data_IF_189075041917
#
_entry.id   IF_189075041917
#
_cell.length_a   1.000
_cell.length_b   1.000
_cell.length_c   1.000
_cell.angle_alpha   90.00
_cell.angle_beta   90.00
_cell.angle_gamma   90.00
#
_symmetry.space_group_name_H-M   'P 1'
#
loop_
_entity.id
_entity.type
_entity.pdbx_description
1 polymer ?
#
# COMPACT_ATOMS: atom_id res chain seq x y z
N UNK A 1 104.79 -7.82 -25.20
CA UNK A 1 103.87 -6.48 -24.97
C UNK A 1 102.37 -6.37 -24.82
N UNK A 2 102.09 -5.46 -24.81
CA UNK A 2 100.51 -4.72 -24.17
C UNK A 2 99.57 -5.78 -23.25
N UNK A 3 99.13 -5.18 -22.12
CA UNK A 3 98.43 -5.55 -21.18
C UNK A 3 96.84 -5.02 -21.74
N UNK A 4 96.13 -5.94 -21.51
CA UNK A 4 95.14 -5.66 -20.96
C UNK A 4 93.88 -6.03 -20.15
N UNK A 5 93.84 -4.33 -19.17
CA UNK A 5 92.96 -4.91 -17.83
C UNK A 5 91.47 -5.04 -18.31
N UNK A 6 91.10 -6.22 -17.87
CA UNK A 6 89.31 -6.05 -17.67
C UNK A 6 88.75 -5.57 -16.86
N UNK A 7 88.02 -4.67 -16.82
CA UNK A 7 87.29 -4.14 -15.34
C UNK A 7 85.89 -4.98 -15.43
N UNK A 8 86.10 -5.68 -14.05
CA UNK A 8 84.36 -6.24 -13.53
C UNK A 8 83.29 -5.29 -13.71
N UNK A 9 82.63 -5.31 -14.03
CA UNK A 9 81.29 -4.73 -13.80
C UNK A 9 80.38 -5.38 -12.74
N UNK A 10 80.24 -5.35 -11.72
CA UNK A 10 79.12 -5.72 -10.75
C UNK A 10 77.61 -5.33 -10.85
N UNK A 11 76.72 -6.38 -11.29
CA UNK A 11 75.45 -6.32 -11.20
C UNK A 11 74.62 -6.38 -10.25
N UNK A 12 73.73 -5.74 -9.94
CA UNK A 12 72.58 -5.43 -8.94
C UNK A 12 71.85 -6.38 -9.10
N UNK A 13 71.62 -7.17 -8.58
CA UNK A 13 70.29 -7.91 -9.12
C UNK A 13 68.78 -7.40 -7.71
N UNK A 14 68.61 -6.51 -8.52
CA UNK A 14 66.72 -6.14 -7.60
C UNK A 14 65.77 -7.04 -7.93
N UNK A 15 65.23 -7.86 -6.55
CA UNK A 15 64.40 -8.48 -6.91
C UNK A 15 63.13 -7.38 -6.58
N UNK A 16 62.01 -7.79 -7.75
CA UNK A 16 60.90 -7.36 -7.86
C UNK A 16 59.93 -8.23 -6.96
N UNK A 17 59.74 -7.54 -5.61
CA UNK A 17 58.40 -8.55 -5.05
C UNK A 17 56.95 -7.72 -5.96
N UNK A 18 56.22 -8.52 -6.84
CA UNK A 18 55.32 -8.64 -7.56
C UNK A 18 53.87 -9.09 -6.60
N UNK A 19 53.28 -7.97 -5.67
CA UNK A 19 52.28 -8.36 -4.80
C UNK A 19 51.32 -8.77 -6.04
N UNK A 20 50.36 -10.33 -5.91
CA UNK A 20 49.44 -10.32 -6.42
C UNK A 20 48.14 -9.50 -5.32
N UNK A 21 47.65 -8.46 -5.66
CA UNK A 21 46.45 -8.04 -5.04
C UNK A 21 45.43 -9.08 -5.69
N UNK A 22 44.95 -10.09 -4.98
CA UNK A 22 43.53 -10.54 -5.33
C UNK A 22 42.09 -9.77 -5.26
N UNK A 23 41.75 -8.87 -6.22
CA UNK A 23 40.64 -8.56 -6.17
C UNK A 23 39.49 -9.12 -6.14
N UNK A 24 38.87 -9.48 -4.37
CA UNK A 24 37.89 -10.49 -4.75
C UNK A 24 36.65 -9.96 -5.32
N UNK A 25 35.84 -10.19 -6.43
CA UNK A 25 34.88 -9.92 -7.33
C UNK A 25 33.63 -10.28 -6.42
N UNK A 26 33.31 -8.94 -5.17
CA UNK A 26 32.06 -9.89 -4.57
C UNK A 26 30.79 -9.19 -5.87
N UNK A 27 30.33 -10.54 -5.83
CA UNK A 27 29.59 -10.61 -7.22
C UNK A 27 28.19 -10.36 -6.39
N UNK A 28 27.23 -8.90 -6.36
CA UNK A 28 26.08 -8.81 -5.58
C UNK A 28 24.80 -10.12 -5.54
N UNK A 29 25.31 -10.40 -4.42
CA UNK A 29 23.99 -11.42 -3.88
C UNK A 29 22.21 -11.35 -5.23
N UNK A 30 22.06 -12.24 -6.05
CA UNK A 30 20.97 -12.09 -7.25
C UNK A 30 19.60 -11.58 -6.88
N UNK A 31 19.71 -11.66 -5.31
CA UNK A 31 18.85 -10.72 -4.63
C UNK A 31 18.52 -9.67 -4.96
N UNK A 32 19.58 -8.76 -4.41
CA UNK A 32 19.75 -7.45 -4.84
C UNK A 32 19.38 -6.40 -6.75
N UNK A 33 19.69 -7.03 -7.22
CA UNK A 33 19.61 -6.51 -8.67
C UNK A 33 17.98 -6.93 -9.32
N UNK A 34 17.17 -7.12 -8.47
CA UNK A 34 15.56 -8.51 -9.31
C UNK A 34 14.88 -6.98 -8.38
N UNK A 35 15.47 -6.03 -6.82
CA UNK A 35 15.29 -5.25 -6.35
C UNK A 35 14.80 -4.04 -6.80
N UNK A 36 16.15 -3.81 -7.41
CA UNK A 36 16.02 -2.65 -8.46
C UNK A 36 15.11 -2.16 -9.65
N UNK A 37 13.86 -1.48 -8.86
CA UNK A 37 13.13 -0.80 -10.04
C UNK A 37 11.48 -0.88 -9.17
N UNK A 38 11.44 -1.79 -7.94
CA UNK A 38 10.10 -1.60 -7.44
C UNK A 38 10.23 0.26 -6.44
N UNK A 39 9.08 0.78 -7.09
CA UNK A 39 8.86 1.68 -6.20
C UNK A 39 8.44 2.28 -4.74
N UNK A 40 8.72 3.29 -3.85
CA UNK A 40 7.60 3.07 -3.04
C UNK A 40 6.20 2.91 -2.95
N UNK A 41 5.47 1.80 -2.58
CA UNK A 41 4.18 1.30 -3.25
C UNK A 41 3.43 1.82 -1.99
N UNK A 42 1.95 2.55 -2.54
CA UNK A 42 0.63 2.35 -1.81
C UNK A 42 -0.01 0.73 -1.09
N UNK A 43 0.11 0.43 0.02
CA UNK A 43 -0.62 -0.24 0.51
C UNK A 43 -1.92 -0.96 -0.32
N UNK A 44 -2.29 -2.08 -0.83
CA UNK A 44 -3.15 -2.63 -1.69
C UNK A 44 -4.57 -2.75 -0.98
N UNK A 45 -4.27 -2.44 -0.16
CA UNK A 45 -5.81 -2.90 0.93
C UNK A 45 -6.08 -2.11 1.18
N UNK A 46 -7.24 -1.12 1.86
CA UNK A 46 -8.22 -0.28 2.91
C UNK A 46 -9.00 -0.74 3.84
N UNK A 47 -7.91 -1.66 4.51
CA UNK A 47 -8.69 -2.36 5.86
C UNK A 47 -7.66 -2.41 6.58
N UNK A 48 -7.54 -3.09 7.92
CA UNK A 48 -6.57 -3.53 8.65
C UNK A 48 -6.56 -5.68 8.01
N UNK A 49 -5.00 -5.47 7.93
CA UNK A 49 -4.59 -6.29 7.38
C UNK A 49 -3.32 -7.28 8.21
N UNK A 50 -3.52 -7.99 7.85
CA UNK A 50 -2.41 -8.90 8.59
C UNK A 50 -1.33 -9.66 7.98
N UNK A 51 -0.18 -9.05 7.91
CA UNK A 51 1.08 -9.41 7.47
C UNK A 51 2.17 -10.57 7.77
N UNK A 52 2.45 -11.29 7.20
CA UNK A 52 3.06 -12.21 7.28
C UNK A 52 4.42 -12.51 5.84
N UNK A 53 5.47 -13.28 6.40
CA UNK A 53 6.36 -13.60 5.37
C UNK A 53 5.56 -15.20 4.74
N UNK A 54 4.70 -15.61 4.15
CA UNK A 54 4.60 -16.70 3.10
C UNK A 54 5.08 -16.45 1.82
N UNK A 55 5.75 -15.69 1.62
CA UNK A 55 6.51 -16.22 0.30
C UNK A 55 7.41 -17.37 0.19
N UNK A 56 7.53 -18.26 -0.77
CA UNK A 56 7.93 -19.16 -1.04
C UNK A 56 7.30 -20.45 -0.39
N UNK A 57 6.41 -20.59 0.49
CA UNK A 57 6.15 -21.89 1.13
C UNK A 57 6.01 -22.56 -0.20
N UNK A 58 5.73 -24.00 0.75
CA UNK A 58 5.40 -25.07 -1.02
C UNK A 58 3.81 -25.39 -0.69
N UNK A 59 3.65 -25.75 -2.06
CA UNK A 59 1.70 -25.39 -2.61
C UNK A 59 2.07 -26.74 -3.27
N UNK A 60 0.55 -27.17 -3.30
CA UNK A 60 0.65 -28.50 -4.35
C UNK A 60 1.23 -28.14 -5.49
N UNK A 61 1.39 -26.51 -6.19
CA UNK A 61 1.38 -27.00 -7.92
C UNK A 61 3.12 -26.13 -7.89
N UNK A 62 3.56 -25.97 -6.77
CA UNK A 62 4.69 -25.46 -6.72
C UNK A 62 5.39 -24.78 -5.56
N UNK A 63 5.63 -23.22 -5.62
CA UNK A 63 5.79 -22.63 -4.41
C UNK A 63 4.65 -21.29 -4.30
N UNK A 64 4.74 -20.90 -3.13
CA UNK A 64 3.92 -19.40 -3.16
C UNK A 64 4.21 -18.35 -3.62
N UNK A 65 4.12 -17.89 -5.04
CA UNK A 65 4.66 -16.65 -5.45
C UNK A 65 4.42 -15.21 -5.14
N UNK A 66 3.73 -15.33 -4.08
CA UNK A 66 3.44 -13.93 -3.70
C UNK A 66 3.28 -13.46 -1.81
N UNK A 67 2.30 -12.96 -1.43
CA UNK A 67 2.21 -12.67 -0.21
C UNK A 67 0.37 -13.05 0.10
N UNK A 68 0.05 -14.12 1.09
CA UNK A 68 -1.70 -13.93 1.00
C UNK A 68 -1.77 -12.90 2.31
N UNK A 69 -2.56 -11.97 2.13
CA UNK A 69 -3.21 -11.06 3.02
C UNK A 69 -4.71 -11.52 3.37
N UNK A 70 -4.48 -11.62 4.85
CA UNK A 70 -6.15 -11.86 5.16
C UNK A 70 -6.67 -10.49 5.20
N UNK A 71 -7.84 -10.33 4.79
CA UNK A 71 -8.78 -8.89 5.28
C UNK A 71 -10.04 -9.46 4.88
N UNK A 72 -10.75 -8.58 5.40
CA UNK A 72 -12.62 -7.59 5.21
C UNK A 72 -12.77 -8.88 3.49
N UNK A 73 -13.99 -9.87 3.32
CA UNK A 73 -14.18 -10.05 2.75
C UNK A 73 -15.23 -8.24 1.32
N UNK A 74 -14.93 -8.27 0.56
CA UNK A 74 -15.10 -6.43 -0.22
C UNK A 74 -14.25 -5.63 0.32
N UNK A 75 -13.20 -5.61 0.86
CA UNK A 75 -12.63 -4.60 1.01
C UNK A 75 -11.87 -4.16 -0.19
N UNK A 76 -11.90 -2.63 -0.48
CA UNK A 76 -11.65 -1.95 -1.39
C UNK A 76 -9.83 -2.55 -1.57
N UNK A 77 -9.75 -2.56 -2.99
CA UNK A 77 -7.96 -2.80 -3.41
C UNK A 77 -7.86 -1.76 -4.22
N UNK A 78 -6.56 -1.18 -4.03
CA UNK A 78 -6.36 0.01 -4.54
C UNK A 78 -5.17 -0.75 -5.37
N UNK A 79 -4.87 0.24 -6.49
CA UNK A 79 -3.39 0.90 -7.28
C UNK A 79 -2.41 0.64 -6.23
N UNK A 80 -1.19 0.05 -6.71
CA UNK A 80 0.11 0.39 -6.13
C UNK A 80 0.90 1.33 -6.29
N UNK A 81 0.23 1.48 -7.14
CA UNK A 81 1.52 2.67 -8.23
C UNK A 81 0.41 3.49 -9.35
N UNK A 82 1.36 4.12 -9.79
CA UNK A 82 0.29 4.48 -11.16
C UNK A 82 0.83 3.84 -12.51
N UNK A 83 -0.08 3.15 -12.97
CA UNK A 83 0.08 2.03 -14.03
C UNK A 83 -1.20 2.20 -14.92
N UNK A 84 -1.32 0.98 -15.78
CA UNK A 84 -2.49 0.33 -16.08
C UNK A 84 -2.63 -0.95 -16.11
N UNK A 85 -4.17 -0.75 -15.66
CA UNK A 85 -4.44 -2.76 -15.03
C UNK A 85 -5.21 -3.60 -16.65
N UNK A 86 -5.46 -4.87 -16.46
CA UNK A 86 -5.73 -5.39 -17.31
C UNK A 86 -6.37 -6.61 -16.46
N UNK A 87 -7.45 -7.07 -16.87
CA UNK A 87 -8.90 -7.70 -16.20
C UNK A 87 -8.17 -9.37 -16.42
N UNK A 88 -8.34 -10.33 -15.53
CA UNK A 88 -7.83 -11.77 -16.00
C UNK A 88 -8.56 -12.90 -14.78
N UNK A 89 -8.83 -13.70 -15.50
CA UNK A 89 -9.53 -15.19 -14.80
C UNK A 89 -8.82 -16.25 -14.56
N UNK A 90 -9.01 -16.96 -13.97
CA UNK A 90 -8.36 -18.41 -13.86
C UNK A 90 -8.80 -19.57 -13.12
N UNK A 91 -8.60 -20.70 -12.96
CA UNK A 91 -9.62 -21.61 -12.57
C UNK A 91 -8.85 -21.54 -10.84
N UNK A 92 -7.56 -21.47 -10.94
CA UNK A 92 -6.96 -21.57 -9.59
C UNK A 92 -6.90 -20.17 -8.81
N UNK A 93 -6.95 -19.02 -9.48
CA UNK A 93 -6.95 -17.43 -8.98
C UNK A 93 -8.13 -16.95 -8.74
N UNK A 94 -9.07 -17.48 -9.67
CA UNK A 94 -10.06 -16.78 -9.85
C UNK A 94 -10.46 -15.85 -10.62
N UNK A 95 -10.78 -14.56 -10.38
CA UNK A 95 -10.53 -13.07 -10.61
C UNK A 95 -9.62 -12.40 -10.26
N UNK A 96 -9.03 -11.67 -11.71
CA UNK A 96 -7.89 -11.69 -11.18
C UNK A 96 -7.50 -10.38 -11.81
N UNK A 97 -6.38 -9.39 -11.17
CA UNK A 97 -5.96 -8.14 -11.89
C UNK A 97 -4.22 -8.02 -12.08
N UNK A 98 -4.12 -7.75 -13.27
CA UNK A 98 -2.80 -7.18 -13.97
C UNK A 98 -2.80 -5.86 -13.65
N UNK A 99 -1.35 -5.13 -12.70
CA UNK A 99 -1.13 -3.61 -12.87
C UNK A 99 -0.04 -3.85 -13.28
N UNK A 100 -0.05 -3.26 -15.04
CA UNK A 100 1.57 -2.59 -15.28
C UNK A 100 1.86 -1.94 -15.05
N UNK A 101 3.07 -1.06 -13.87
CA UNK A 101 3.19 0.10 -13.27
C UNK A 101 4.09 0.50 -14.01
N UNK A 102 4.00 1.71 -14.28
CA UNK A 102 4.92 3.28 -14.84
C UNK A 102 6.18 2.87 -14.48
N UNK A 103 6.75 1.92 -13.03
CA UNK A 103 8.09 1.72 -12.86
C UNK A 103 8.76 0.31 -14.13
N UNK A 104 8.03 0.02 -14.80
CA UNK A 104 8.12 -1.55 -15.13
C UNK A 104 8.00 -2.61 -14.53
N UNK A 105 7.48 -2.37 -13.32
CA UNK A 105 7.42 -3.24 -12.87
C UNK A 105 5.53 -3.84 -12.85
N UNK A 106 5.39 -5.71 -12.74
CA UNK A 106 3.94 -5.88 -13.20
C UNK A 106 3.48 -6.55 -11.40
N UNK A 107 2.50 -6.15 -11.02
CA UNK A 107 1.71 -6.75 -10.20
C UNK A 107 0.36 -7.29 -10.47
N UNK A 108 0.21 -8.45 -10.02
CA UNK A 108 -0.79 -9.36 -9.86
C UNK A 108 -1.75 -8.91 -8.49
N UNK A 109 -2.75 -9.03 -8.51
CA UNK A 109 -4.14 -9.12 -7.69
C UNK A 109 -4.87 -10.50 -7.72
N UNK A 110 -4.87 -11.42 -6.92
CA UNK A 110 -5.80 -12.40 -7.30
C UNK A 110 -6.57 -12.89 -5.93
N UNK A 111 -7.77 -13.77 -5.76
CA UNK A 111 -8.59 -14.09 -5.26
C UNK A 111 -9.92 -12.81 -5.17
N UNK A 112 -9.81 -11.85 -6.05
CA UNK A 112 -10.99 -11.09 -6.43
C UNK A 112 -12.25 -11.59 -5.74
N UNK A 113 -13.48 -10.29 -5.73
CA UNK A 113 -14.91 -10.48 -5.42
C UNK A 113 -15.17 -11.16 -6.74
N UNK A 114 -16.27 -12.19 -6.46
CA UNK A 114 -16.77 -12.64 -7.80
C UNK A 114 -18.36 -12.94 -7.23
N UNK A 115 -18.82 -12.25 -6.12
CA UNK A 115 -19.97 -12.36 -5.35
C UNK A 115 -21.09 -10.96 -5.98
N UNK A 116 -22.01 -11.25 -6.71
CA UNK A 116 -23.26 -10.58 -7.20
C UNK A 116 -24.08 -10.22 -6.12
N UNK A 117 -23.75 -10.83 -5.25
CA UNK A 117 -25.24 -10.89 -3.97
C UNK A 117 -24.77 -10.40 -2.81
N UNK A 118 -25.02 -9.68 -1.58
CA UNK A 118 -24.45 -9.84 -0.44
C UNK A 118 -24.47 -10.84 0.13
N UNK A 119 -23.89 -12.00 -0.20
CA UNK A 119 -23.56 -13.13 0.72
C UNK A 119 -21.96 -13.55 -0.15
N UNK A 120 -20.94 -13.97 0.60
CA UNK A 120 -19.88 -14.89 -0.13
C UNK A 120 -20.61 -15.85 -0.28
N UNK A 121 -20.43 -16.03 -1.58
CA UNK A 121 -21.09 -17.81 -1.88
C UNK A 121 -20.13 -18.11 -3.61
N UNK A 122 -19.54 -17.67 -3.98
CA UNK A 122 -18.51 -17.79 -4.95
C UNK A 122 -19.79 -17.87 -6.24
N UNK A 123 -21.26 -17.45 -5.68
CA UNK A 123 -21.81 -17.19 -7.23
C UNK A 123 -21.50 -15.62 -8.24
N UNK A 124 -21.14 -16.67 -9.21
CA UNK A 124 -20.71 -15.00 -10.15
C UNK A 124 -19.81 -15.11 -10.82
N UNK A 125 -19.51 -13.81 -11.73
CA UNK A 125 -17.95 -13.97 -12.37
C UNK A 125 -17.44 -12.38 -12.29
N UNK A 126 -16.25 -12.61 -12.75
CA UNK A 126 -15.39 -11.53 -12.63
C UNK A 126 -15.97 -10.37 -13.75
N UNK A 127 -16.72 -9.46 -12.66
CA UNK A 127 -17.66 -8.21 -13.78
C UNK A 127 -17.27 -7.29 -13.29
N UNK A 128 -17.31 -5.87 -13.76
CA UNK A 128 -17.51 -4.61 -13.42
C UNK A 128 -18.40 -4.19 -12.00
N UNK A 129 -17.79 -3.36 -11.74
CA UNK A 129 -18.46 -3.10 -10.03
C UNK A 129 -18.66 -3.89 -9.27
N UNK A 130 -18.71 -5.28 -9.67
CA UNK A 130 -18.43 -6.47 -8.54
C UNK A 130 -16.81 -6.93 -8.09
N UNK A 131 -16.36 -6.91 -9.19
CA UNK A 131 -14.72 -7.62 -9.10
C UNK A 131 -14.15 -6.39 -9.38
N UNK A 132 -14.39 -5.50 -10.45
CA UNK A 132 -13.72 -4.40 -10.67
C UNK A 132 -13.98 -2.89 -10.78
N UNK A 133 -13.34 -1.95 -9.82
CA UNK A 133 -13.81 -0.87 -9.94
C UNK A 133 -13.81 0.04 -10.93
N UNK A 134 -12.79 -0.49 -12.10
CA UNK A 134 -12.35 0.47 -13.31
C UNK A 134 -12.57 -0.61 -14.65
N UNK A 135 -12.27 0.19 -15.93
CA UNK A 135 -12.66 -0.97 -16.90
C UNK A 135 -11.48 -2.12 -17.34
N UNK A 136 -11.48 -3.22 -17.42
CA UNK A 136 -10.40 -3.45 -18.63
C UNK A 136 -9.47 -2.32 -19.59
N UNK A 137 -8.03 -2.47 -19.15
CA UNK A 137 -7.35 -1.61 -20.17
C UNK A 137 -7.12 -0.32 -19.68
N UNK A 138 -7.80 0.69 -18.71
CA UNK A 138 -7.91 1.74 -17.84
C UNK A 138 -6.29 1.48 -17.32
N UNK A 139 -5.95 3.38 -17.42
CA UNK A 139 -5.05 3.77 -16.35
C UNK A 139 -5.10 4.08 -15.12
N UNK A 140 -4.52 4.20 -14.09
CA UNK A 140 -5.28 4.23 -13.15
C UNK A 140 -3.65 4.59 -12.16
N UNK A 141 -4.20 5.60 -11.07
CA UNK A 141 -3.18 6.25 -9.95
C UNK A 141 -3.26 5.68 -8.93
N UNK A 142 -1.53 5.86 -8.54
CA UNK A 142 -1.73 4.95 -6.98
C UNK A 142 -2.94 5.58 -6.42
N UNK A 143 -3.06 4.55 -5.36
CA UNK A 143 -3.97 4.62 -4.09
C UNK A 143 -5.68 4.73 -4.95
N UNK A 144 -6.35 4.29 -6.54
CA UNK A 144 -7.17 4.49 -6.64
C UNK A 144 -7.71 3.22 -6.46
N UNK A 145 -9.16 3.18 -6.25
CA UNK A 145 -9.98 1.68 -6.25
C UNK A 145 -9.63 0.81 -7.79
N UNK A 146 -9.14 -0.33 -7.53
CA UNK A 146 -8.90 -0.78 -8.80
C UNK A 146 -9.92 -2.14 -8.63
N UNK A 147 -10.23 -2.67 -7.80
CA UNK A 147 -11.10 -3.94 -6.75
C UNK A 147 -11.94 -4.45 -6.01
N UNK A 148 -12.21 -5.33 -5.60
CA UNK A 148 -12.79 -5.47 -4.06
C UNK A 148 -12.10 -7.08 -3.83
N UNK A 149 -11.53 -6.92 -2.94
CA UNK A 149 -11.22 -8.37 -1.98
C UNK A 149 -12.11 -9.56 -2.05
N UNK A 150 -11.93 -10.72 -2.61
CA UNK A 150 -13.03 -11.36 -2.14
C UNK A 150 -12.41 -12.90 -2.10
N UNK A 151 -13.03 -14.22 -2.63
CA UNK A 151 -12.44 -15.98 -2.39
C UNK A 151 -12.36 -16.28 -3.43
N UNK A 152 -12.57 -15.65 -4.52
CA UNK A 152 -12.82 -16.54 -5.95
C UNK A 152 -11.47 -17.43 -6.37
N UNK A 153 -11.79 -18.92 -7.27
CA UNK A 153 -10.77 -19.67 -7.23
C UNK A 153 -10.62 -20.69 -6.57
N UNK A 154 -9.55 -20.88 -5.76
CA UNK A 154 -8.89 -21.85 -4.76
C UNK A 154 -9.06 -21.63 -3.55
N UNK A 155 -9.05 -19.84 -3.06
CA UNK A 155 -9.00 -19.31 -2.00
C UNK A 155 -10.75 -19.81 -1.54
N UNK A 156 -11.41 -20.27 -1.95
CA UNK A 156 -13.39 -20.35 -2.06
C UNK A 156 -13.47 -20.64 -0.03
N UNK A 157 -14.19 -19.69 0.30
CA UNK A 157 -14.55 -19.68 2.04
C UNK A 157 -13.49 -18.75 2.35
N UNK A 158 -12.26 -18.58 2.23
CA UNK A 158 -11.36 -17.41 3.02
C UNK A 158 -10.71 -16.05 2.19
N UNK A 159 -11.68 -15.43 2.25
CA UNK A 159 -11.30 -13.84 1.83
C UNK A 159 -9.96 -13.27 2.21
N UNK A 160 -8.67 -13.13 1.23
CA UNK A 160 -7.65 -13.15 1.48
C UNK A 160 -7.19 -12.30 -0.21
N UNK A 161 -6.51 -11.43 -0.21
CA UNK A 161 -5.70 -10.92 -1.50
C UNK A 161 -4.34 -11.78 -1.51
N UNK A 162 -3.98 -12.81 -2.46
CA UNK A 162 -2.54 -13.03 -3.21
C UNK A 162 -2.43 -11.84 -3.85
N UNK A 163 -1.07 -11.62 -3.65
CA UNK A 163 -0.60 -10.14 -4.10
C UNK A 163 1.09 -10.51 -4.38
N UNK A 164 1.18 -10.26 -5.60
CA UNK A 164 2.68 -11.12 -6.48
C UNK A 164 3.47 -9.92 -6.66
N UNK A 165 4.60 -9.36 -7.10
CA UNK A 165 5.65 -8.11 -7.39
C UNK A 165 6.36 -8.57 -8.75
N UNK A 166 6.56 -8.55 -9.79
CA UNK A 166 7.38 -8.90 -10.72
C UNK A 166 8.09 -7.75 -11.15
N UNK A 167 9.06 -7.77 -11.11
CA UNK A 167 10.04 -6.49 -11.35
C UNK A 167 10.23 -6.74 -12.84
N UNK A 168 10.15 -5.41 -13.51
CA UNK A 168 10.31 -5.64 -15.01
C UNK A 168 9.75 -6.16 -15.48
N UNK A 169 8.76 -6.64 -15.01
CA UNK A 169 7.73 -7.76 -15.86
C UNK A 169 8.12 -9.04 -15.75
N UNK A 170 9.63 -9.43 -15.12
CA UNK A 170 10.33 -10.43 -14.76
C UNK A 170 9.43 -11.57 -13.77
N UNK A 171 10.59 -12.49 -13.64
CA UNK A 171 9.93 -13.64 -12.43
C UNK A 171 9.45 -12.78 -10.87
N UNK A 172 8.57 -13.57 -10.53
CA UNK A 172 8.12 -12.92 -8.98
C UNK A 172 9.55 -12.81 -7.91
N UNK A 173 8.87 -11.64 -7.13
CA UNK A 173 10.02 -10.99 -6.10
C UNK A 173 9.52 -11.47 -4.41
N UNK A 174 9.85 -11.43 -3.35
CA UNK A 174 9.26 -11.71 -2.44
C UNK A 174 8.38 -10.32 -1.95
N UNK A 175 7.45 -10.10 -2.06
CA UNK A 175 6.15 -8.59 -1.79
C UNK A 175 6.91 -8.11 -0.51
N UNK A 176 7.11 -8.98 0.46
CA UNK A 176 7.11 -8.48 2.08
C UNK A 176 7.74 -7.37 2.69
N UNK A 177 8.93 -7.04 1.66
CA UNK A 177 9.68 -5.65 1.67
C UNK A 177 8.94 -4.84 1.79
N UNK A 178 8.71 -4.87 0.24
CA UNK A 178 7.73 -3.46 -0.48
C UNK A 178 6.30 -3.04 0.79
N UNK A 179 5.54 -4.12 0.90
CA UNK A 179 4.27 -4.33 1.31
C UNK A 179 4.83 -3.32 3.09
N UNK A 180 5.73 -4.04 3.51
CA UNK A 180 5.80 -3.29 5.37
C UNK A 180 6.63 -1.66 4.84
N UNK A 181 6.66 -1.13 4.18
CA UNK A 181 7.44 0.32 3.67
C UNK A 181 6.17 0.72 2.67
N UNK A 182 5.32 0.17 2.25
CA UNK A 182 4.02 0.64 1.77
C UNK A 182 3.38 1.38 2.55
N UNK A 183 2.81 2.85 1.91
CA UNK A 183 2.36 3.70 2.40
C UNK A 183 0.75 3.54 2.30
N UNK A 184 0.13 3.26 3.37
CA UNK A 184 -1.27 2.67 3.85
C UNK A 184 -2.70 3.81 3.58
N UNK A 185 -3.12 3.50 2.54
CA UNK A 185 -4.24 4.73 2.08
C UNK A 185 -5.10 4.74 3.53
N UNK A 186 -5.55 6.14 3.34
CA UNK A 186 -7.01 6.16 4.17
C UNK A 186 -8.47 5.71 4.00
N UNK A 187 -8.46 5.92 2.53
CA UNK A 187 -10.16 5.09 1.80
C UNK A 187 -9.46 5.24 0.39
N UNK A 188 -10.29 4.06 -0.35
CA UNK A 188 -10.37 4.16 -1.37
C UNK A 188 -11.18 4.91 -2.37
N UNK A 189 -10.95 5.77 -3.42
CA UNK A 189 -11.48 6.51 -4.22
C UNK A 189 -10.32 6.48 -5.68
N UNK A 190 -12.09 6.83 -6.83
CA UNK A 190 -11.08 7.69 -8.14
C UNK A 190 -10.39 8.91 -8.28
N UNK A 191 -9.57 9.02 -8.41
CA UNK A 191 -9.40 10.50 -8.06
C UNK A 191 -9.74 11.63 -8.96
N UNK A 192 -9.96 12.64 -8.32
CA UNK A 192 -11.04 13.94 -8.75
C UNK A 192 -12.54 13.32 -8.59
N UNK A 193 -13.29 12.23 -7.71
CA UNK A 193 -14.13 11.82 -7.58
C UNK A 193 -15.10 12.67 -6.03
N UNK A 194 -16.20 12.86 -6.40
CA UNK A 194 -16.80 13.37 -4.48
C UNK A 194 -16.65 12.30 -3.58
N UNK A 195 -16.29 13.18 -2.62
CA UNK A 195 -16.23 12.08 -1.15
C UNK A 195 -16.46 13.06 -0.02
N UNK A 196 -16.78 12.25 1.09
CA UNK A 196 -16.60 12.77 2.49
C UNK A 196 -16.47 11.67 3.05
N UNK A 197 -15.75 11.69 4.43
CA UNK A 197 -15.65 10.70 5.41
C UNK A 197 -16.10 10.91 6.93
N UNK A 198 -16.39 9.65 7.16
CA UNK A 198 -16.71 9.36 8.60
C UNK A 198 -15.85 8.53 9.20
N UNK A 199 -14.86 9.17 10.25
CA UNK A 199 -13.62 8.89 10.77
C UNK A 199 -13.84 8.13 12.90
N UNK A 200 -13.62 7.40 12.39
CA UNK A 200 -13.54 6.65 14.15
C UNK A 200 -12.52 6.59 14.80
N UNK A 201 -12.05 7.15 16.07
CA UNK A 201 -10.77 6.85 16.61
C UNK A 201 -10.54 7.80 18.14
N UNK A 202 -9.59 8.54 18.32
CA UNK A 202 -9.71 8.86 19.47
C UNK A 202 -9.43 10.61 18.83
N UNK A 203 -9.63 11.61 19.72
CA UNK A 203 -8.79 12.95 19.68
C UNK A 203 -7.75 12.99 20.37
N UNK A 204 -6.46 13.43 20.09
CA UNK A 204 -5.53 13.51 20.54
C UNK A 204 -4.79 14.66 20.92
N UNK A 205 -5.15 15.48 19.79
CA UNK A 205 -4.67 16.79 19.90
C UNK A 205 -5.88 18.25 19.43
N UNK A 206 -5.70 18.84 19.96
CA UNK A 206 -6.30 20.21 19.69
C UNK A 206 -5.95 21.73 19.44
N UNK A 207 -5.52 22.09 18.07
CA UNK A 207 -5.12 23.46 18.15
C UNK A 207 -5.67 24.59 17.71
N UNK A 208 -4.78 25.51 17.30
CA UNK A 208 -5.78 26.47 16.63
C UNK A 208 -6.08 26.34 15.17
N UNK A 209 -7.45 25.47 14.46
CA UNK A 209 -8.01 25.95 13.47
C UNK A 209 -7.29 23.90 12.95
N UNK A 210 -6.72 23.06 13.89
CA UNK A 210 -6.85 21.93 13.89
C UNK A 210 -7.07 20.87 14.62
N UNK A 211 -7.21 19.68 14.39
CA UNK A 211 -7.05 18.85 14.98
C UNK A 211 -6.16 17.44 14.72
N UNK A 212 -5.85 16.85 15.86
CA UNK A 212 -5.19 15.46 15.71
C UNK A 212 -5.80 14.45 16.11
N UNK A 213 -6.34 13.68 14.81
CA UNK A 213 -6.71 12.17 14.96
C UNK A 213 -6.31 11.02 15.09
N UNK A 214 -6.39 9.80 15.89
CA UNK A 214 -5.73 8.90 15.85
C UNK A 214 -7.07 7.53 15.47
N UNK A 215 -7.02 7.58 14.30
CA UNK A 215 -8.42 6.71 13.11
C UNK A 215 -8.15 5.72 13.29
N UNK A 216 -8.93 4.51 13.79
CA UNK A 216 -8.88 3.41 13.52
C UNK A 216 -10.04 2.85 12.81
N UNK A 217 -10.92 3.84 12.45
CA UNK A 217 -12.48 3.31 11.23
C UNK A 217 -12.89 4.01 10.73
N UNK A 218 -12.82 4.05 9.00
CA UNK A 218 -13.12 4.94 8.11
C UNK A 218 -14.36 4.78 7.53
N UNK A 219 -15.21 5.09 7.51
CA UNK A 219 -16.49 4.93 6.18
C UNK A 219 -16.36 6.40 5.24
N UNK A 220 -16.40 5.76 4.01
CA UNK A 220 -16.23 6.50 2.85
C UNK A 220 -17.70 6.86 2.09
N UNK A 221 -17.91 7.98 2.00
CA UNK A 221 -19.26 8.40 1.51
C UNK A 221 -19.20 9.04 -0.17
N UNK A 222 -20.01 8.88 -1.13
CA UNK A 222 -21.24 7.87 -0.75
C UNK A 222 -21.42 6.11 -0.79
N UNK A 223 -21.93 5.43 0.03
CA UNK A 223 -22.55 4.37 0.07
C UNK A 223 -21.25 3.24 0.76
N UNK A 224 -19.83 3.99 1.50
CA UNK A 224 -19.17 2.75 2.26
C UNK A 224 -19.98 2.67 3.13
N UNK A 225 -18.88 1.11 3.48
CA UNK A 225 -19.37 0.58 5.23
C UNK A 225 -18.43 0.77 5.98
N UNK A 226 -18.42 1.04 7.43
CA UNK A 226 -17.34 0.76 8.16
C UNK A 226 -16.02 0.29 8.54
N UNK A 227 -15.08 0.33 7.73
CA UNK A 227 -13.96 -0.29 7.66
C UNK A 227 -12.94 -0.11 8.87
N UNK A 228 -12.22 -1.05 9.40
CA UNK A 228 -11.55 -0.91 10.14
C UNK A 228 -10.09 -0.74 9.72
N UNK A 229 -8.94 0.12 10.57
CA UNK A 229 -7.90 0.16 9.52
C UNK A 229 -6.83 0.19 10.24
N UNK A 230 -5.74 0.32 9.71
CA UNK A 230 -4.19 0.16 11.09
C UNK A 230 -4.59 1.46 11.27
N UNK A 231 -4.12 1.90 12.89
CA UNK A 231 -4.26 3.23 13.06
C UNK A 231 -3.64 4.01 12.73
N UNK A 232 -4.24 5.32 12.52
CA UNK A 232 -3.78 6.30 11.25
C UNK A 232 -3.89 7.83 12.54
N UNK A 233 -2.70 8.45 12.19
CA UNK A 233 -2.64 9.65 12.90
C UNK A 233 -2.76 10.17 12.06
N UNK A 234 -4.21 11.37 11.87
CA UNK A 234 -4.57 12.55 10.95
C UNK A 234 -4.62 13.81 12.16
N UNK A 235 -4.09 14.96 10.66
CA UNK A 235 -3.74 15.91 10.73
C UNK A 235 -5.29 16.99 10.32
N UNK A 236 -6.27 16.93 10.86
CA UNK A 236 -7.10 17.72 9.55
C UNK A 236 -7.56 19.03 10.41
N UNK A 237 -7.68 19.91 9.29
CA UNK A 237 -8.03 21.53 9.30
C UNK A 237 -9.76 21.18 9.80
N UNK A 238 -9.90 22.35 10.52
CA UNK A 238 -10.99 22.62 11.54
C UNK A 238 -11.65 24.29 11.08
N UNK A 239 -12.28 24.26 10.10
CA UNK A 239 -12.84 25.69 9.89
C UNK A 239 -13.89 26.19 10.60
N UNK A 240 -14.10 27.44 10.65
CA UNK A 240 -14.96 28.17 12.08
C UNK A 240 -16.08 28.18 11.72
N UNK A 241 -17.05 27.28 10.50
CA UNK A 241 -18.16 26.83 10.48
C UNK A 241 -18.21 25.05 11.04
N UNK A 242 -17.51 24.52 11.47
CA UNK A 242 -17.08 23.40 11.60
C UNK A 242 -18.02 23.17 12.94
N UNK A 243 -18.53 21.84 13.54
CA UNK A 243 -19.64 21.87 14.73
C UNK A 243 -19.09 21.17 15.36
N UNK A 244 -18.77 20.91 16.78
CA UNK A 244 -18.39 20.04 17.57
C UNK A 244 -19.30 20.24 18.51
N UNK A 245 -19.57 18.21 18.61
CA UNK A 245 -20.90 18.33 19.65
C UNK A 245 -20.01 17.69 20.75
N UNK A 246 -19.91 17.48 22.09
CA UNK A 246 -19.53 17.14 23.35
C UNK A 246 -20.81 15.91 23.96
N UNK A 247 -20.77 15.18 24.42
CA UNK A 247 -21.90 14.54 25.42
C UNK A 247 -22.66 15.55 26.55
N UNK A 248 -22.16 16.36 26.77
CA UNK A 248 -22.23 17.69 27.57
C UNK A 248 -22.95 18.95 26.71
N UNK A 249 -22.52 19.38 25.82
CA UNK A 249 -22.84 20.45 24.87
C UNK A 249 -22.34 20.58 24.00
N UNK A 250 -23.37 21.58 22.72
CA UNK A 250 -23.18 22.05 21.18
C UNK A 250 -21.86 23.14 20.73
N UNK A 251 -20.82 23.11 21.00
CA UNK A 251 -19.68 24.19 20.91
C UNK A 251 -19.18 24.23 19.74
N UNK A 252 -19.03 25.55 19.32
CA UNK A 252 -18.27 25.72 17.72
C UNK A 252 -16.65 24.84 18.08
N UNK A 253 -15.99 25.32 17.08
CA UNK A 253 -14.52 25.48 16.26
C UNK A 253 -13.72 25.42 17.43
N UNK A 254 -13.58 27.07 18.34
CA UNK A 254 -12.98 27.35 19.12
C UNK A 254 -12.56 26.72 20.49
N UNK A 255 -14.17 26.02 21.11
CA UNK A 255 -13.96 25.38 22.05
C UNK A 255 -13.74 23.70 22.08
N UNK A 256 -12.78 23.08 21.22
CA UNK A 256 -12.56 21.78 21.09
C UNK A 256 -10.88 21.71 22.20
N UNK A 257 -10.56 22.82 22.18
CA UNK A 257 -9.53 23.08 23.30
C UNK A 257 -10.04 22.94 24.56
N UNK A 258 -10.90 23.01 25.02
CA UNK A 258 -11.36 22.84 26.32
C UNK A 258 -11.54 21.18 26.58
N UNK A 259 -11.50 19.73 25.38
CA UNK A 259 -11.47 18.73 25.78
C UNK A 259 -10.77 18.05 26.09
N UNK A 260 -10.39 17.30 27.35
CA UNK A 260 -10.22 16.66 27.76
C UNK A 260 -9.67 15.27 26.42
N UNK A 261 -8.13 15.45 26.64
CA UNK A 261 -7.65 14.40 25.51
C UNK A 261 -6.78 13.44 26.15
N UNK A 262 -6.62 11.90 25.65
CA UNK A 262 -7.55 11.60 24.56
C UNK A 262 -8.72 11.38 25.07
N UNK A 263 -10.07 11.59 23.87
CA UNK A 263 -11.32 11.24 23.98
C UNK A 263 -11.91 10.26 22.48
N UNK A 264 -12.84 9.68 22.63
CA UNK A 264 -13.31 9.07 21.55
C UNK A 264 -14.10 9.88 21.11
N UNK A 265 -13.79 9.87 20.10
CA UNK A 265 -14.71 11.14 18.72
C UNK A 265 -15.34 10.08 17.14
N UNK A 266 -16.30 10.38 16.50
CA UNK A 266 -16.67 10.71 15.28
C UNK A 266 -16.29 11.51 14.68
N UNK A 267 -15.33 11.95 14.01
CA UNK A 267 -15.55 13.22 13.24
C UNK A 267 -16.23 12.98 11.24
N UNK A 268 -16.30 13.80 10.81
CA UNK A 268 -17.04 13.79 9.51
C UNK A 268 -16.21 15.10 8.75
N UNK A 269 -15.79 14.73 7.40
CA UNK A 269 -14.98 15.60 6.67
C UNK A 269 -15.61 16.13 5.86
N UNK A 270 -15.66 17.23 5.71
CA UNK A 270 -15.98 18.17 4.31
C UNK A 270 -15.98 17.61 3.06
N UNK A 271 -17.23 17.77 2.57
CA UNK A 271 -17.69 17.37 0.94
C UNK A 271 -16.17 17.71 0.21
N UNK A 272 -15.68 16.76 -0.19
CA UNK A 272 -14.65 17.09 -1.23
C UNK A 272 -14.18 16.40 -2.52
N UNK A 273 -13.19 16.61 -3.33
CA UNK A 273 -12.82 15.99 -4.68
C UNK A 273 -11.66 15.06 -3.87
N UNK A 274 -11.44 13.78 -4.50
CA UNK A 274 -10.40 12.98 -3.77
C UNK A 274 -8.89 13.42 -4.53
N UNK A 275 -7.78 13.76 -4.15
CA UNK A 275 -7.05 13.61 -4.32
C UNK A 275 -5.80 12.91 -3.92
N UNK A 276 -4.58 12.62 -4.20
CA UNK A 276 -3.88 11.28 -3.93
C UNK A 276 -3.62 11.81 -2.35
N UNK A 277 -3.25 13.28 -1.77
CA UNK A 277 -3.04 13.30 -0.65
C UNK A 277 -4.51 13.10 0.16
N UNK A 278 -5.52 13.16 0.14
CA UNK A 278 -6.47 13.04 0.35
C UNK A 278 -7.19 11.49 0.63
N UNK A 279 -6.34 11.03 0.04
CA UNK A 279 -6.41 9.30 -0.40
C UNK A 279 -5.18 9.34 0.84
N UNK A 280 -4.10 9.39 0.81
CA UNK A 280 -2.95 8.84 1.60
C UNK A 280 -3.37 9.43 3.01
N UNK A 281 -4.52 10.81 3.55
CA UNK A 281 -4.90 11.27 4.89
C UNK A 281 -3.49 12.00 5.41
N UNK A 282 -2.90 12.87 4.05
CA UNK A 282 -1.61 14.00 4.56
C UNK A 282 -1.80 14.79 5.27
N UNK A 283 -1.17 15.63 6.35
CA UNK A 283 -1.38 16.48 6.69
C UNK A 283 -2.19 17.53 5.81
N UNK A 284 -3.49 18.22 6.42
CA UNK A 284 -4.18 19.17 6.14
C UNK A 284 -4.77 19.08 4.81
N UNK A 285 -4.63 17.73 4.41
CA UNK A 285 -5.61 17.19 3.18
C UNK A 285 -7.08 16.91 3.23
N UNK A 286 -7.40 17.35 4.31
CA UNK A 286 -8.74 16.85 4.24
C UNK A 286 -9.41 17.98 5.98
N UNK A 287 -10.32 17.99 5.61
CA UNK A 287 -10.90 19.10 6.21
C UNK A 287 -12.11 18.82 6.89
N UNK A 288 -12.63 18.85 8.29
CA UNK A 288 -13.56 18.27 9.42
C UNK A 288 -15.08 19.43 9.05
N UNK A 289 -15.89 19.01 9.22
CA UNK A 289 -17.05 19.72 8.76
C UNK A 289 -17.82 19.36 10.48
N UNK A 290 -17.84 17.96 10.85
CA UNK A 290 -18.64 18.24 12.28
C UNK A 290 -17.24 17.09 13.10
N UNK A 291 -17.24 17.07 14.37
CA UNK A 291 -16.42 16.33 15.28
C UNK A 291 -17.75 16.24 16.54
N UNK A 292 -18.14 14.50 16.74
CA UNK A 292 -18.84 14.66 18.14
C UNK A 292 -17.78 13.39 18.73
N UNK A 293 -18.12 14.07 20.10
CA UNK A 293 -17.50 13.11 21.15
C UNK A 293 -18.39 11.83 21.66
N UNK A 294 -17.66 10.41 21.43
CA UNK A 294 -19.00 9.63 21.96
C UNK A 294 -18.78 9.41 23.48
N UNK A 295 -20.25 8.85 24.11
CA UNK A 295 -20.76 8.49 25.24
C UNK A 295 -19.80 7.95 25.65
#
# INVERSE_FOLDING_TARGET
MRRHRTKARGTLLSLLLAGLAAAALTTPAAGSAREQGVPRLVFPLVAKTELWDNYGDPRGNGRHAGIDMENPWRAPVVAVEDGRVEHAESGLGGCMLYLYGRSGTMYLYIHLNNDLTARNDNKGGCVKDVTFAVPDGARVAAGEQVAWNGDSGDANGNPHLHFEVHPNGGADANPIRHLRRAIKPLFAAKPGSKFSLGLRGRLVAAGAGTVTLEVERVRHYPGGRWLEIEPKTLELTVPPEATVTSSVARVTGPALRALETPVPVTAYTVKAKATPDAILGAPGALRVSRVAALP
#
